data_IF_711612950412
#
_entry.id   IF_711612950412
#
_cell.length_a   1.000
_cell.length_b   1.000
_cell.length_c   1.000
_cell.angle_alpha   90.00
_cell.angle_beta   90.00
_cell.angle_gamma   90.00
#
_symmetry.space_group_name_H-M   'P 1'
#
loop_
_entity.id
_entity.type
_entity.pdbx_description
1 polymer ?
#
# COMPACT_ATOMS: atom_id res chain seq x y z
N UNK A 1 -46.98 -2.81 -4.19
CA UNK A 1 -46.74 -1.46 -5.09
C UNK A 1 -46.95 -1.67 -6.88
N UNK A 2 -47.12 -0.62 -7.05
CA UNK A 2 -47.63 -1.24 -8.79
C UNK A 2 -46.44 -0.29 -9.39
N UNK A 3 -45.38 -0.78 -10.29
CA UNK A 3 -44.24 -0.50 -10.99
C UNK A 3 -44.68 -0.92 -12.59
N UNK A 4 -44.66 0.13 -13.09
CA UNK A 4 -44.33 0.24 -14.98
C UNK A 4 -43.24 0.13 -15.32
N UNK A 5 -42.30 -0.78 -15.98
CA UNK A 5 -41.39 -0.53 -16.54
C UNK A 5 -41.30 -0.63 -18.39
N UNK A 6 -40.85 0.16 -19.08
CA UNK A 6 -40.76 0.13 -20.31
C UNK A 6 -39.34 -0.74 -21.18
N UNK A 7 -39.39 -1.34 -21.35
CA UNK A 7 -38.68 -2.00 -21.90
C UNK A 7 -38.38 -3.25 -21.41
N UNK A 8 -38.18 -3.71 -22.28
CA UNK A 8 -38.01 -5.58 -21.60
C UNK A 8 -36.76 -6.49 -21.80
N UNK A 9 -35.26 -5.68 -21.61
CA UNK A 9 -34.07 -5.44 -21.69
C UNK A 9 -33.14 -6.32 -20.74
N UNK A 10 -32.16 -6.55 -20.94
CA UNK A 10 -31.06 -7.03 -19.76
C UNK A 10 -31.14 -6.24 -18.50
N UNK A 11 -31.56 -5.06 -18.42
CA UNK A 11 -31.71 -4.01 -17.45
C UNK A 11 -33.04 -4.46 -16.35
N UNK A 12 -33.77 -5.12 -17.86
CA UNK A 12 -35.52 -5.26 -16.92
C UNK A 12 -35.28 -6.39 -16.28
N UNK A 13 -34.25 -7.32 -16.90
CA UNK A 13 -34.19 -8.59 -16.27
C UNK A 13 -33.44 -8.56 -14.53
N UNK A 14 -32.57 -8.00 -14.68
CA UNK A 14 -31.71 -7.85 -13.40
C UNK A 14 -32.57 -6.56 -12.28
N UNK A 15 -33.49 -6.14 -12.44
CA UNK A 15 -34.63 -5.42 -11.88
C UNK A 15 -35.23 -6.22 -11.35
N UNK A 16 -35.64 -7.46 -12.23
CA UNK A 16 -37.29 -8.23 -11.66
C UNK A 16 -36.48 -9.19 -10.82
N UNK A 17 -34.94 -9.43 -10.84
CA UNK A 17 -34.36 -10.22 -10.16
C UNK A 17 -34.02 -9.98 -8.53
N UNK A 18 -34.22 -8.60 -7.96
CA UNK A 18 -33.76 -7.98 -7.25
C UNK A 18 -34.99 -7.34 -6.84
N UNK A 19 -36.28 -7.02 -7.14
CA UNK A 19 -37.65 -6.82 -7.10
C UNK A 19 -38.27 -7.89 -6.17
N UNK A 20 -38.29 -7.67 -5.20
CA UNK A 20 -39.24 -9.06 -4.22
C UNK A 20 -40.93 -9.24 -4.16
N UNK A 21 -41.42 -9.89 -3.98
CA UNK A 21 -42.70 -10.73 -4.58
C UNK A 21 -43.87 -9.61 -4.29
N UNK A 22 -43.85 -8.66 -2.97
CA UNK A 22 -44.71 -7.58 -3.13
C UNK A 22 -45.07 -6.30 -4.01
N UNK A 23 -43.89 -6.61 -5.15
CA UNK A 23 -44.12 -5.31 -6.48
C UNK A 23 -45.11 -6.32 -7.58
N UNK A 24 -46.34 -5.42 -8.31
CA UNK A 24 -47.11 -6.09 -9.18
C UNK A 24 -46.33 -4.90 -10.63
N UNK A 25 -45.55 -6.00 -11.29
CA UNK A 25 -44.77 -5.43 -12.42
C UNK A 25 -45.95 -5.14 -13.42
N UNK A 26 -46.10 -3.94 -14.71
CA UNK A 26 -46.54 -4.17 -15.43
C UNK A 26 -45.16 -3.81 -16.76
N UNK A 27 -44.85 -4.95 -17.37
CA UNK A 27 -43.82 -4.69 -18.73
C UNK A 27 -44.31 -3.86 -19.59
N UNK A 28 -43.69 -2.96 -20.82
CA UNK A 28 -44.17 -2.53 -21.97
C UNK A 28 -42.77 -2.57 -22.67
N UNK A 29 -43.39 -3.34 -24.10
CA UNK A 29 -42.01 -3.46 -25.02
C UNK A 29 -42.26 -3.93 -26.49
N UNK A 30 -41.78 -3.42 -27.38
CA UNK A 30 -42.07 -3.43 -29.15
C UNK A 30 -41.51 -4.85 -29.31
N UNK A 31 -41.27 -5.86 -28.53
CA UNK A 31 -40.83 -7.22 -28.70
C UNK A 31 -41.55 -8.54 -27.95
N UNK A 32 -42.55 -9.23 -28.42
CA UNK A 32 -43.62 -10.04 -27.85
C UNK A 32 -42.46 -11.18 -27.10
N UNK A 33 -41.16 -11.65 -27.87
CA UNK A 33 -40.67 -12.57 -27.36
C UNK A 33 -40.45 -12.15 -26.11
N UNK A 34 -39.37 -11.16 -25.75
CA UNK A 34 -39.15 -10.59 -24.64
C UNK A 34 -39.82 -10.29 -23.33
N UNK A 35 -41.10 -9.73 -23.95
CA UNK A 35 -42.39 -9.94 -22.69
C UNK A 35 -42.50 -11.25 -22.29
N UNK A 36 -42.72 -12.39 -22.58
CA UNK A 36 -43.28 -13.60 -22.99
C UNK A 36 -42.23 -14.55 -22.17
N UNK A 37 -41.14 -13.92 -22.39
CA UNK A 37 -39.77 -15.11 -21.77
C UNK A 37 -39.89 -14.23 -19.91
N UNK A 38 -39.82 -12.58 -19.99
CA UNK A 38 -39.89 -12.30 -18.93
C UNK A 38 -41.18 -12.94 -17.62
N UNK A 39 -42.45 -12.99 -18.51
CA UNK A 39 -43.41 -13.15 -17.56
C UNK A 39 -42.99 -14.87 -17.47
N UNK A 40 -42.67 -15.19 -18.00
CA UNK A 40 -42.48 -16.87 -18.02
C UNK A 40 -41.88 -16.85 -16.52
N UNK A 41 -40.93 -16.23 -16.71
CA UNK A 41 -39.49 -16.99 -15.98
C UNK A 41 -39.99 -15.59 -14.15
N UNK A 42 -40.99 -14.48 -14.16
CA UNK A 42 -40.96 -13.71 -13.11
C UNK A 42 -42.14 -13.74 -12.71
N UNK A 43 -42.79 -13.96 -11.42
CA UNK A 43 -44.47 -14.24 -11.18
C UNK A 43 -44.43 -12.51 -10.55
N UNK A 44 -43.72 -12.15 -10.09
CA UNK A 44 -44.01 -10.37 -9.96
C UNK A 44 -44.59 -9.58 -11.50
N UNK A 45 -44.42 -10.20 -12.48
CA UNK A 45 -45.18 -10.07 -13.64
C UNK A 45 -46.49 -10.10 -13.99
N UNK A 46 -47.59 -9.12 -13.69
CA UNK A 46 -48.61 -9.36 -13.37
C UNK A 46 -49.26 -8.86 -15.03
N UNK A 47 -48.79 -8.60 -15.81
CA UNK A 47 -49.51 -7.58 -17.13
C UNK A 47 -47.91 -7.25 -17.88
N UNK A 48 -48.21 -7.60 -19.02
CA UNK A 48 -47.72 -7.38 -20.27
C UNK A 48 -48.04 -6.68 -21.18
N UNK A 49 -47.72 -5.22 -21.82
CA UNK A 49 -48.55 -4.84 -22.91
C UNK A 49 -47.36 -4.76 -24.66
N UNK A 50 -47.47 -5.35 -25.58
CA UNK A 50 -46.91 -5.11 -26.56
C UNK A 50 -47.54 -4.01 -27.50
N UNK A 51 -46.10 -2.76 -27.33
CA UNK A 51 -46.16 -1.34 -28.14
C UNK A 51 -45.56 -0.74 -28.23
N UNK A 52 -45.69 0.46 -28.76
CA UNK A 52 -44.11 1.80 -28.39
C UNK A 52 -44.96 2.32 -27.53
N UNK A 53 -43.98 2.72 -26.58
CA UNK A 53 -44.16 3.38 -25.49
C UNK A 53 -44.09 4.81 -25.24
N UNK A 54 -43.72 5.52 -26.39
CA UNK A 54 -43.95 6.98 -26.59
C UNK A 54 -45.81 7.13 -27.22
N UNK A 55 -46.29 6.10 -27.76
CA UNK A 55 -47.39 5.84 -27.85
C UNK A 55 -48.57 6.68 -26.52
N UNK A 56 -49.21 7.31 -26.67
CA UNK A 56 -50.17 7.28 -25.36
C UNK A 56 -51.68 6.12 -25.32
N UNK A 57 -51.65 5.81 -26.59
CA UNK A 57 -52.40 4.72 -26.50
C UNK A 57 -52.16 3.53 -25.65
N UNK A 58 -50.79 3.05 -26.19
CA UNK A 58 -49.97 1.78 -25.24
C UNK A 58 -49.74 2.22 -23.57
N UNK A 59 -49.43 3.53 -23.09
CA UNK A 59 -49.33 3.70 -21.58
C UNK A 59 -50.95 4.14 -21.36
N UNK A 60 -51.95 4.04 -21.77
CA UNK A 60 -53.14 3.85 -21.13
C UNK A 60 -53.55 2.43 -21.04
N UNK A 61 -52.90 1.48 -22.13
CA UNK A 61 -53.39 0.04 -21.93
C UNK A 61 -52.48 -0.44 -20.80
N UNK A 62 -50.98 0.31 -20.65
CA UNK A 62 -50.12 -0.33 -19.33
C UNK A 62 -50.50 0.17 -17.88
N UNK A 63 -52.25 0.89 -17.95
CA UNK A 63 -52.52 1.50 -16.72
C UNK A 63 -51.17 2.81 -16.20
N UNK A 64 -50.98 3.31 -16.67
CA UNK A 64 -49.86 4.38 -16.39
C UNK A 64 -50.51 5.23 -15.00
N UNK A 65 -51.86 5.44 -15.17
CA UNK A 65 -52.23 7.04 -14.20
C UNK A 65 -52.25 6.03 -12.68
N UNK A 66 -51.87 4.31 -12.42
CA UNK A 66 -52.16 3.83 -11.58
C UNK A 66 -51.05 3.21 -11.25
N UNK A 67 -49.58 3.66 -11.42
CA UNK A 67 -48.97 3.32 -11.16
C UNK A 67 -47.88 3.94 -10.19
N UNK A 68 -47.51 3.26 -8.92
CA UNK A 68 -46.49 4.20 -8.15
C UNK A 68 -45.32 4.50 -8.47
N UNK A 69 -44.87 3.66 -9.08
CA UNK A 69 -43.24 3.84 -9.87
C UNK A 69 -43.54 4.17 -11.36
N UNK A 70 -42.76 4.50 -12.68
CA UNK A 70 -42.86 4.93 -13.37
C UNK A 70 -40.96 4.03 -14.09
N UNK A 71 -40.46 3.12 -14.75
CA UNK A 71 -39.31 3.34 -15.19
C UNK A 71 -38.83 3.28 -16.53
N UNK A 72 -38.44 3.90 -17.31
CA UNK A 72 -37.80 4.35 -18.61
C UNK A 72 -36.57 3.48 -19.17
N UNK A 73 -36.52 2.42 -19.55
CA UNK A 73 -35.29 1.04 -19.51
C UNK A 73 -35.09 0.81 -21.10
N UNK A 74 -35.33 1.40 -22.30
CA UNK A 74 -35.05 1.12 -23.48
C UNK A 74 -33.96 1.25 -23.83
N UNK A 75 -33.28 1.01 -25.33
CA UNK A 75 -32.26 1.57 -25.48
C UNK A 75 -32.30 2.74 -26.08
N UNK A 76 -33.46 3.65 -26.06
CA UNK A 76 -33.67 4.92 -26.78
C UNK A 76 -33.65 6.02 -25.80
N UNK A 77 -32.83 7.41 -25.82
CA UNK A 77 -33.39 8.00 -24.48
C UNK A 77 -34.72 9.26 -25.10
N UNK A 78 -35.10 8.75 -26.58
CA UNK A 78 -36.46 9.85 -26.84
C UNK A 78 -37.32 9.19 -26.24
N UNK A 79 -37.10 8.09 -26.52
CA UNK A 79 -38.49 6.69 -25.52
C UNK A 79 -38.79 7.05 -24.31
N UNK A 80 -37.39 7.05 -23.98
CA UNK A 80 -37.23 7.14 -22.03
C UNK A 80 -37.63 8.10 -21.48
N UNK A 81 -36.97 9.76 -22.35
CA UNK A 81 -37.70 10.74 -22.35
C UNK A 81 -39.48 11.15 -22.00
N UNK A 82 -39.89 11.29 -23.37
CA UNK A 82 -41.08 10.43 -23.74
C UNK A 82 -41.94 10.35 -22.32
N UNK A 83 -41.64 8.91 -22.25
CA UNK A 83 -42.24 7.58 -20.79
C UNK A 83 -42.36 8.89 -19.67
N UNK A 84 -40.91 9.21 -19.27
CA UNK A 84 -40.81 10.24 -18.26
C UNK A 84 -41.63 10.91 -18.03
N UNK A 85 -41.82 11.90 -19.33
CA UNK A 85 -42.81 13.89 -20.03
C UNK A 85 -44.18 13.31 -19.26
N UNK A 86 -44.81 11.98 -19.92
CA UNK A 86 -45.80 11.51 -19.78
C UNK A 86 -46.27 11.01 -18.48
N UNK A 87 -45.49 10.53 -17.71
CA UNK A 87 -45.97 9.75 -16.35
C UNK A 87 -45.80 11.11 -15.75
N UNK A 88 -44.75 11.97 -15.95
CA UNK A 88 -45.29 13.67 -15.15
C UNK A 88 -46.74 13.99 -15.42
N UNK A 89 -46.96 14.11 -16.51
CA UNK A 89 -47.81 15.15 -16.55
C UNK A 89 -48.91 14.30 -16.35
N UNK A 90 -49.24 12.90 -15.66
CA UNK A 90 -50.23 12.28 -14.53
C UNK A 90 -50.46 11.77 -13.97
N UNK A 91 -49.19 12.61 -12.78
CA UNK A 91 -48.96 13.06 -11.33
C UNK A 91 -47.94 12.05 -10.93
N UNK A 92 -46.99 11.23 -11.64
CA UNK A 92 -46.33 10.07 -10.99
C UNK A 92 -45.81 10.59 -10.18
N UNK A 93 -45.10 10.39 -8.91
CA UNK A 93 -44.11 10.92 -8.64
C UNK A 93 -42.45 10.41 -8.28
N UNK A 94 -42.56 8.68 -9.06
CA UNK A 94 -41.81 8.42 -8.77
C UNK A 94 -41.24 7.85 -9.73
N UNK A 95 -40.06 8.38 -10.66
CA UNK A 95 -40.04 8.66 -12.23
C UNK A 95 -38.33 8.04 -11.82
N UNK A 96 -37.76 6.62 -12.67
CA UNK A 96 -36.64 6.67 -13.05
C UNK A 96 -36.41 6.65 -14.21
N UNK A 97 -35.25 7.00 -15.18
CA UNK A 97 -35.00 6.44 -16.29
C UNK A 97 -33.10 6.10 -16.45
N UNK A 98 -33.08 5.24 -17.83
CA UNK A 98 -31.86 4.88 -18.15
C UNK A 98 -31.47 5.78 -19.01
N UNK A 99 -30.59 6.20 -18.80
CA UNK A 99 -29.65 6.93 -20.06
C UNK A 99 -28.62 6.55 -20.31
N UNK A 100 -28.75 5.99 -22.27
CA UNK A 100 -27.87 5.54 -22.55
C UNK A 100 -26.45 6.45 -23.15
N UNK A 101 -27.00 7.55 -23.15
CA UNK A 101 -25.68 8.60 -24.03
C UNK A 101 -25.58 9.82 -22.57
N UNK A 102 -24.73 10.03 -22.05
CA UNK A 102 -24.46 11.41 -21.25
C UNK A 102 -24.78 12.32 -21.34
N UNK A 103 -24.84 13.08 -22.46
CA UNK A 103 -24.91 13.97 -23.05
C UNK A 103 -26.72 14.18 -23.06
N UNK A 104 -27.35 13.86 -23.08
CA UNK A 104 -28.88 13.60 -22.82
C UNK A 104 -29.41 14.37 -20.92
N UNK A 105 -28.66 13.68 -20.17
CA UNK A 105 -28.71 13.50 -18.70
C UNK A 105 -29.14 14.96 -18.63
N UNK A 106 -28.79 15.92 -19.25
CA UNK A 106 -29.31 17.99 -18.66
C UNK A 106 -31.22 17.15 -19.28
N UNK A 107 -31.53 16.93 -20.08
CA UNK A 107 -32.88 16.68 -20.14
C UNK A 107 -33.71 15.76 -19.51
N UNK A 108 -33.09 14.86 -19.09
CA UNK A 108 -33.79 14.00 -17.89
C UNK A 108 -33.73 14.65 -16.33
N UNK A 109 -33.13 15.54 -16.03
CA UNK A 109 -32.46 16.67 -14.89
C UNK A 109 -33.96 17.50 -15.22
N UNK A 110 -34.06 18.31 -16.03
CA UNK A 110 -34.66 19.36 -16.29
C UNK A 110 -36.49 18.81 -16.27
N UNK A 111 -36.55 17.78 -16.57
CA UNK A 111 -37.88 17.09 -16.37
C UNK A 111 -37.92 16.67 -14.90
N UNK A 112 -36.37 16.95 -13.76
CA UNK A 112 -36.91 16.40 -12.54
C UNK A 112 -37.36 15.31 -12.28
N UNK A 113 -36.71 14.26 -12.99
CA UNK A 113 -37.11 12.55 -13.02
C UNK A 113 -34.91 12.17 -12.37
N UNK A 114 -35.19 11.36 -11.93
CA UNK A 114 -34.21 10.47 -11.60
C UNK A 114 -33.52 9.60 -12.37
N UNK A 115 -32.25 10.20 -13.09
CA UNK A 115 -31.41 9.75 -14.76
C UNK A 115 -30.52 8.74 -13.75
N UNK A 116 -30.10 7.50 -14.28
CA UNK A 116 -29.38 6.97 -14.23
C UNK A 116 -28.55 6.43 -15.52
N UNK A 117 -27.17 6.83 -15.34
CA UNK A 117 -26.59 6.83 -16.62
C UNK A 117 -25.14 5.58 -16.58
N UNK A 118 -25.17 4.37 -17.26
CA UNK A 118 -24.66 3.23 -17.35
C UNK A 118 -23.14 3.27 -17.63
N UNK A 119 -23.56 4.27 -18.99
CA UNK A 119 -21.79 3.89 -20.01
C UNK A 119 -20.84 4.87 -18.94
N UNK A 120 -21.60 6.49 -18.15
CA UNK A 120 -20.73 7.17 -17.27
C UNK A 120 -20.20 6.35 -15.66
N UNK A 121 -21.32 5.24 -15.21
CA UNK A 121 -20.92 4.39 -14.20
C UNK A 121 -19.95 3.38 -14.55
N UNK A 122 -19.92 2.96 -15.61
CA UNK A 122 -19.27 1.75 -15.90
C UNK A 122 -17.29 2.43 -16.52
N UNK A 123 -17.66 3.56 -17.22
CA UNK A 123 -16.22 4.03 -17.24
C UNK A 123 -15.74 4.26 -16.65
N UNK A 124 -16.26 5.06 -15.75
CA UNK A 124 -15.85 5.60 -14.08
C UNK A 124 -15.12 4.37 -13.32
N UNK A 125 -15.86 3.37 -13.26
CA UNK A 125 -15.37 1.81 -12.28
C UNK A 125 -14.13 1.45 -12.89
N UNK A 126 -14.62 1.46 -14.25
CA UNK A 126 -13.18 1.23 -15.55
C UNK A 126 -11.62 2.10 -14.96
N UNK A 127 -12.01 3.00 -15.19
CA UNK A 127 -10.75 3.90 -15.15
C UNK A 127 -9.97 3.84 -13.57
N UNK A 128 -10.98 3.55 -12.79
CA UNK A 128 -10.74 3.39 -11.04
C UNK A 128 -9.83 2.41 -11.33
N UNK A 129 -10.35 0.83 -11.73
CA UNK A 129 -9.49 -0.08 -11.96
C UNK A 129 -8.15 -0.03 -12.92
N UNK A 130 -8.06 0.85 -13.72
CA UNK A 130 -6.74 0.89 -14.56
C UNK A 130 -5.94 1.82 -13.57
N UNK A 131 -6.10 2.90 -12.75
CA UNK A 131 -5.45 3.84 -12.18
C UNK A 131 -4.77 3.10 -10.79
N UNK A 132 -5.08 1.97 -10.30
CA UNK A 132 -5.36 1.17 -9.08
C UNK A 132 -5.64 -0.25 -8.92
N UNK A 133 -5.54 -1.31 -8.95
CA UNK A 133 -5.94 -1.96 -8.62
C UNK A 133 -6.89 -2.86 -7.07
N UNK A 134 -5.85 -1.72 -6.57
CA UNK A 134 -6.27 -1.86 -4.94
C UNK A 134 -7.22 -0.59 -4.60
N UNK A 135 -7.43 -0.21 -5.46
CA UNK A 135 -8.71 1.15 -5.18
C UNK A 135 -10.27 0.89 -5.45
N UNK A 136 -11.09 1.06 -4.21
CA UNK A 136 -12.57 0.75 -4.81
C UNK A 136 -13.00 1.78 -4.33
N UNK A 137 -13.89 2.15 -5.18
CA UNK A 137 -14.57 3.72 -5.22
C UNK A 137 -16.26 3.43 -5.11
N UNK A 138 -17.14 3.85 -4.59
CA UNK A 138 -18.27 3.68 -4.30
C UNK A 138 -19.21 4.55 -4.36
N UNK A 139 -19.84 5.06 -5.12
CA UNK A 139 -20.87 6.23 -4.71
C UNK A 139 -22.21 6.18 -3.98
N UNK A 140 -21.96 7.41 -3.05
CA UNK A 140 -23.28 7.62 -2.05
C UNK A 140 -24.01 8.46 -2.44
N UNK A 141 -25.10 8.70 -1.91
CA UNK A 141 -26.38 10.22 -1.62
C UNK A 141 -26.65 9.96 -3.35
N UNK A 142 -26.38 9.40 -4.01
CA UNK A 142 -26.80 9.23 -5.40
C UNK A 142 -26.16 10.12 -6.50
N UNK A 143 -24.95 9.68 -6.36
CA UNK A 143 -23.76 10.07 -6.90
C UNK A 143 -22.91 12.07 -6.23
N UNK A 144 -23.85 12.04 -4.91
CA UNK A 144 -23.40 13.26 -4.37
C UNK A 144 -22.19 13.27 -3.62
N UNK A 145 -21.73 11.89 -3.21
CA UNK A 145 -20.64 11.88 -2.75
C UNK A 145 -19.83 10.30 -2.99
N UNK A 146 -18.75 10.02 -2.33
CA UNK A 146 -17.80 8.82 -2.68
C UNK A 146 -17.03 8.04 -1.06
N UNK A 147 -17.38 7.24 -1.15
CA UNK A 147 -16.54 6.25 -0.50
C UNK A 147 -15.44 5.68 -1.18
N UNK A 148 -14.19 5.84 -1.01
CA UNK A 148 -13.00 5.45 -1.05
C UNK A 148 -12.10 4.24 -0.38
N UNK A 149 -12.21 2.95 -0.58
CA UNK A 149 -11.09 2.17 0.45
C UNK A 149 -9.82 2.49 -0.47
N UNK A 150 -8.67 1.91 0.23
CA UNK A 150 -7.36 2.04 -0.44
C UNK A 150 -6.52 1.05 0.66
N UNK A 151 -5.55 1.00 -0.06
CA UNK A 151 -4.63 -0.06 0.76
C UNK A 151 -3.05 1.32 0.57
N UNK A 152 -2.96 1.22 2.06
CA UNK A 152 -1.95 2.34 1.83
C UNK A 152 -0.34 1.40 1.96
N UNK A 153 0.08 1.90 0.51
CA UNK A 153 1.72 1.04 0.47
C UNK A 153 2.75 1.91 1.27
N UNK A 154 3.33 0.95 1.56
CA UNK A 154 4.55 1.62 2.36
C UNK A 154 5.40 2.76 2.12
N UNK A 155 5.69 2.69 1.10
CA UNK A 155 5.92 4.23 0.60
C UNK A 155 4.91 5.70 0.04
N UNK A 156 3.65 5.29 0.40
CA UNK A 156 2.62 6.37 0.93
C UNK A 156 2.90 7.69 1.05
N UNK A 157 2.81 8.99 0.55
CA UNK A 157 2.86 9.97 1.41
C UNK A 157 2.95 10.64 2.77
N UNK A 158 1.85 9.55 2.87
CA UNK A 158 0.66 9.21 4.46
C UNK A 158 1.29 8.57 5.44
N UNK A 159 2.18 7.99 4.89
CA UNK A 159 2.71 6.66 6.18
C UNK A 159 3.80 7.70 7.19
N UNK A 160 3.07 7.61 8.43
CA UNK A 160 4.35 8.16 9.92
C UNK A 160 3.37 9.74 10.26
N UNK A 161 2.67 9.91 9.19
CA UNK A 161 1.82 11.31 9.57
C UNK A 161 0.33 11.25 10.00
N UNK A 162 0.29 12.24 11.10
CA UNK A 162 -0.91 12.51 11.41
C UNK A 162 -2.50 12.53 11.08
N UNK A 163 -3.22 12.11 11.24
CA UNK A 163 -4.25 12.44 10.40
C UNK A 163 -4.77 14.11 10.39
N UNK A 164 -4.35 14.76 11.55
CA UNK A 164 -4.71 16.11 11.51
C UNK A 164 -4.17 16.72 10.13
N UNK A 165 -2.69 16.45 9.61
CA UNK A 165 -1.81 17.20 8.77
C UNK A 165 -2.72 17.33 7.50
N UNK A 166 -3.68 16.28 7.48
CA UNK A 166 -4.49 15.99 6.01
C UNK A 166 -5.54 16.31 5.88
N UNK A 167 -5.97 17.18 6.88
CA UNK A 167 -7.22 17.83 6.61
C UNK A 167 -7.78 18.11 5.34
N UNK A 168 -8.96 18.03 5.18
CA UNK A 168 -9.62 18.70 4.13
C UNK A 168 -11.34 19.01 4.57
N UNK A 169 -11.73 19.62 3.95
CA UNK A 169 -13.36 20.14 3.80
C UNK A 169 -14.39 19.43 3.06
N UNK A 170 -13.88 18.18 2.43
CA UNK A 170 -14.37 17.78 1.14
C UNK A 170 -14.61 16.56 1.40
N UNK A 171 -13.40 15.67 2.26
CA UNK A 171 -13.39 14.67 2.45
C UNK A 171 -12.99 14.03 3.90
N UNK A 172 -13.17 13.23 4.47
CA UNK A 172 -12.57 12.33 5.99
C UNK A 172 -12.07 11.28 6.10
N UNK A 173 -11.36 10.69 7.01
CA UNK A 173 -11.02 9.70 6.73
C UNK A 173 -11.64 8.63 8.11
N UNK A 174 -12.79 7.82 7.66
CA UNK A 174 -13.81 7.42 8.58
C UNK A 174 -13.67 5.85 9.15
N UNK A 175 -12.54 5.36 8.73
CA UNK A 175 -12.00 4.11 9.17
C UNK A 175 -10.90 3.65 8.50
N UNK A 176 -10.12 3.06 9.26
CA UNK A 176 -8.77 2.28 9.65
C UNK A 176 -9.08 0.82 9.80
N UNK A 177 -8.79 -0.32 8.90
CA UNK A 177 -8.34 -1.28 9.18
C UNK A 177 -6.80 -1.96 9.22
N UNK A 178 -6.59 -2.85 10.11
CA UNK A 178 -4.74 -2.55 10.60
C UNK A 178 -4.62 -4.16 11.16
N UNK A 179 -4.39 -5.27 10.37
CA UNK A 179 -3.76 -6.62 10.90
C UNK A 179 -5.38 -7.05 11.51
N UNK A 180 -6.53 -7.00 10.71
CA UNK A 180 -7.57 -7.67 11.10
C UNK A 180 -8.41 -7.00 12.12
N UNK A 181 -8.18 -5.79 12.48
CA UNK A 181 -8.98 -5.02 13.32
C UNK A 181 -9.13 -3.48 12.89
N UNK A 182 -10.62 -3.14 13.01
CA UNK A 182 -11.09 -1.67 12.88
C UNK A 182 -10.89 -0.92 13.67
N UNK A 183 -10.34 0.33 13.70
CA UNK A 183 -10.01 1.61 14.16
C UNK A 183 -10.58 2.72 13.65
N UNK A 184 -11.22 3.51 14.93
CA UNK A 184 -11.81 4.85 14.35
C UNK A 184 -10.70 5.95 14.98
N UNK A 185 -10.42 6.14 13.61
CA UNK A 185 -9.56 7.28 13.41
C UNK A 185 -10.18 8.90 14.15
N UNK A 186 -8.90 9.29 14.82
CA UNK A 186 -8.52 10.50 15.09
C UNK A 186 -7.97 11.27 14.65
N UNK A 187 -7.75 12.67 14.98
CA UNK A 187 -6.80 13.65 14.74
C UNK A 187 -5.23 13.58 15.21
N UNK A 188 -4.94 12.36 15.78
CA UNK A 188 -3.43 12.32 16.31
C UNK A 188 -3.20 10.75 16.06
N UNK A 189 -4.29 10.10 15.42
CA UNK A 189 -4.13 8.86 14.63
C UNK A 189 -2.92 8.67 13.44
N UNK A 190 -1.87 7.82 13.85
CA UNK A 190 -0.89 7.82 12.80
C UNK A 190 -1.08 6.66 12.05
N UNK A 191 -1.09 6.93 10.10
CA UNK A 191 -1.49 6.23 9.45
C UNK A 191 -0.04 5.48 9.31
N UNK A 192 -0.24 3.62 9.05
CA UNK A 192 0.79 2.75 9.03
C UNK A 192 1.05 2.38 7.24
N UNK A 193 1.70 1.86 7.36
CA UNK A 193 1.92 0.88 6.19
C UNK A 193 0.89 -0.50 6.31
N UNK A 194 0.19 -0.80 5.15
CA UNK A 194 -0.43 -1.90 4.89
C UNK A 194 -1.79 -1.57 5.49
N UNK A 195 -1.89 -0.27 6.00
CA UNK A 195 -3.50 0.28 6.83
C UNK A 195 -4.31 -0.12 5.73
N UNK A 196 -5.70 -0.51 5.58
CA UNK A 196 -6.94 -0.53 5.08
C UNK A 196 -7.77 0.91 5.22
N UNK A 197 -7.59 2.03 4.70
CA UNK A 197 -8.03 3.18 4.64
C UNK A 197 -9.64 2.96 3.89
N UNK A 198 -10.43 3.65 4.67
CA UNK A 198 -12.03 3.75 4.41
C UNK A 198 -11.94 5.37 4.35
N UNK A 199 -12.26 6.37 3.45
CA UNK A 199 -12.30 7.32 3.16
C UNK A 199 -13.33 8.01 2.63
N UNK A 200 -14.13 8.66 3.24
CA UNK A 200 -15.56 9.59 2.77
C UNK A 200 -15.42 11.15 2.74
N UNK A 201 -16.06 11.57 1.22
CA UNK A 201 -15.58 12.96 0.34
C UNK A 201 -17.08 13.58 -0.46
N UNK A 202 -16.83 14.55 -1.03
CA UNK A 202 -17.75 14.67 -2.45
C UNK A 202 -17.32 13.85 -3.45
N UNK A 203 -18.08 14.24 -4.36
CA UNK A 203 -17.10 13.37 -6.11
C UNK A 203 -16.09 13.75 -6.31
N UNK A 204 -15.42 13.11 -7.31
CA UNK A 204 -13.90 13.22 -7.40
C UNK A 204 -13.20 13.10 -6.53
N UNK A 205 -13.62 12.26 -5.62
CA UNK A 205 -12.54 11.89 -4.13
C UNK A 205 -11.29 11.52 -4.51
N UNK A 206 -11.06 10.66 -5.65
CA UNK A 206 -9.96 10.03 -5.74
C UNK A 206 -8.74 11.18 -6.45
N UNK A 207 -9.20 12.11 -7.16
CA UNK A 207 -8.62 13.40 -7.96
C UNK A 207 -7.94 13.84 -6.53
N UNK A 208 -8.77 14.20 -5.38
CA UNK A 208 -8.09 15.34 -4.55
C UNK A 208 -7.29 14.40 -3.30
N UNK A 209 -7.49 13.09 -3.33
CA UNK A 209 -6.44 12.90 -2.48
C UNK A 209 -5.50 11.70 -3.34
N UNK A 210 -5.32 11.78 -4.16
CA UNK A 210 -4.67 10.47 -5.48
C UNK A 210 -2.89 10.80 -4.72
N UNK A 211 -2.76 12.45 -5.02
CA UNK A 211 -1.14 12.62 -4.24
C UNK A 211 -0.99 11.80 -2.87
N UNK A 212 -1.97 11.94 -1.90
CA UNK A 212 -1.42 11.62 -0.45
C UNK A 212 -1.46 9.89 -0.45
N UNK A 213 -1.85 9.23 -1.17
CA UNK A 213 -1.72 7.91 -1.97
C UNK A 213 -1.17 7.24 -2.58
N UNK A 214 -0.67 7.95 -3.68
CA UNK A 214 0.52 7.25 -4.14
C UNK A 214 1.61 6.62 -4.30
N UNK A 215 2.04 5.70 -4.87
CA UNK A 215 3.02 5.06 -4.53
C UNK A 215 4.08 5.97 -5.01
N UNK A 216 5.19 6.59 -4.00
CA UNK A 216 6.37 7.49 -4.37
C UNK A 216 7.41 5.92 -4.19
N UNK A 217 8.56 6.61 -5.14
CA UNK A 217 9.43 5.57 -5.37
C UNK A 217 10.19 5.66 -3.57
N UNK A 218 10.14 4.34 -3.19
CA UNK A 218 10.82 3.88 -2.28
C UNK A 218 12.29 5.23 -1.93
N UNK A 219 12.22 5.70 -0.57
CA UNK A 219 13.43 6.50 -0.17
C UNK A 219 13.49 6.04 1.35
N UNK A 220 14.86 5.17 1.27
CA UNK A 220 15.52 4.78 2.75
C UNK A 220 15.78 6.05 3.08
N UNK A 221 15.25 6.14 4.59
CA UNK A 221 15.03 5.21 5.79
C UNK A 221 13.82 5.77 5.74
N UNK A 222 12.75 6.99 5.02
CA UNK A 222 11.72 7.34 5.51
C UNK A 222 10.22 6.46 5.52
N UNK A 223 10.58 5.21 5.00
CA UNK A 223 9.11 4.19 4.77
C UNK A 223 9.69 3.53 6.30
N UNK A 224 10.82 3.60 7.29
CA UNK A 224 10.80 3.26 8.45
C UNK A 224 10.48 4.37 10.01
N UNK A 225 11.33 5.20 9.12
CA UNK A 225 10.88 6.74 10.19
C UNK A 225 12.24 7.71 9.54
N UNK A 226 12.36 8.69 10.41
CA UNK A 226 13.10 9.79 9.90
C UNK A 226 14.50 9.98 10.40
N UNK A 227 14.82 9.70 11.53
CA UNK A 227 15.71 9.62 12.50
C UNK A 227 16.54 8.09 12.77
N UNK A 228 17.91 8.56 13.36
CA UNK A 228 19.10 7.46 12.81
C UNK A 228 18.65 7.48 14.09
N UNK A 229 18.85 6.26 15.08
CA UNK A 229 18.90 6.38 16.48
C UNK A 229 20.16 4.94 16.72
N UNK A 230 20.99 5.47 17.68
CA UNK A 230 22.56 5.08 17.91
C UNK A 230 22.41 5.03 20.04
N UNK A 231 22.28 3.78 19.92
CA UNK A 231 22.23 3.35 21.47
C UNK A 231 23.93 3.05 21.43
N UNK A 232 24.49 3.84 22.53
CA UNK A 232 26.11 4.25 22.95
C UNK A 232 26.29 3.57 24.61
N UNK A 233 26.90 2.12 24.33
CA UNK A 233 27.61 1.90 25.77
C UNK A 233 28.17 1.87 25.99
N UNK A 234 29.48 1.94 24.90
CA UNK A 234 31.21 1.93 24.81
C UNK A 234 31.62 3.55 24.18
N UNK A 235 32.30 4.72 25.03
CA UNK A 235 32.71 5.74 24.07
C UNK A 235 33.87 5.51 23.19
N UNK A 236 34.35 3.84 23.27
CA UNK A 236 35.34 3.94 22.10
C UNK A 236 35.63 4.22 20.40
N UNK A 237 34.01 3.66 20.26
CA UNK A 237 33.11 3.11 19.04
C UNK A 237 32.35 4.16 18.92
N UNK A 238 31.79 4.94 19.40
CA UNK A 238 30.87 6.30 19.40
C UNK A 238 31.25 7.00 18.20
N UNK A 239 32.66 7.55 18.10
CA UNK A 239 33.14 8.22 17.12
C UNK A 239 32.68 7.58 15.53
N UNK A 240 33.01 6.45 15.69
CA UNK A 240 32.68 5.68 14.23
C UNK A 240 31.18 5.71 14.13
N UNK A 241 30.25 5.44 15.19
CA UNK A 241 29.02 5.18 14.89
C UNK A 241 28.19 6.39 14.57
N UNK A 242 28.86 7.51 15.33
CA UNK A 242 28.57 9.00 14.89
C UNK A 242 28.72 9.38 13.56
N UNK A 243 30.04 9.08 12.93
CA UNK A 243 30.13 9.73 11.33
C UNK A 243 29.47 9.08 10.46
N UNK A 244 29.74 7.67 10.46
CA UNK A 244 28.79 6.91 9.65
C UNK A 244 27.25 7.34 9.67
N UNK A 245 26.39 7.46 10.88
CA UNK A 245 25.28 8.37 11.41
C UNK A 245 24.78 9.68 10.32
N UNK A 246 26.23 10.26 10.24
CA UNK A 246 26.18 11.48 9.85
C UNK A 246 26.52 11.79 8.07
N UNK A 247 27.21 10.84 7.85
CA UNK A 247 26.92 10.00 6.29
C UNK A 247 26.14 10.19 5.88
N UNK A 248 25.01 9.22 6.39
CA UNK A 248 23.66 8.80 5.92
C UNK A 248 22.75 9.34 5.94
N UNK A 249 22.82 11.22 7.10
CA UNK A 249 21.65 11.94 7.49
C UNK A 249 22.19 12.65 6.39
N UNK A 250 23.10 13.20 5.58
CA UNK A 250 24.01 14.05 4.34
C UNK A 250 23.20 13.27 3.00
N UNK A 251 23.32 12.35 3.02
CA UNK A 251 23.52 11.51 2.01
C UNK A 251 22.26 10.70 1.57
N UNK A 252 21.31 10.54 2.52
CA UNK A 252 19.66 10.22 2.42
C UNK A 252 18.69 11.03 3.18
N UNK A 253 17.99 10.95 3.04
CA UNK A 253 16.85 11.42 3.37
C UNK A 253 16.47 10.83 5.46
N UNK A 254 17.49 10.63 6.25
CA UNK A 254 17.71 10.98 7.53
C UNK A 254 17.37 12.72 7.68
N UNK A 255 16.79 12.48 8.82
CA UNK A 255 17.07 13.96 9.67
C UNK A 255 17.74 14.54 10.38
N UNK A 256 18.19 13.58 11.46
CA UNK A 256 18.95 13.11 12.54
C UNK A 256 19.12 12.38 13.08
N UNK A 257 20.27 11.53 13.98
CA UNK A 257 20.70 10.94 14.83
C UNK A 257 20.54 11.18 16.05
N UNK A 258 19.71 10.39 17.11
CA UNK A 258 18.88 10.15 18.04
C UNK A 258 20.27 9.20 19.46
N UNK A 259 20.89 9.66 19.82
CA UNK A 259 21.63 9.23 21.06
C UNK A 259 21.19 8.72 22.16
N UNK A 260 21.04 7.49 22.49
CA UNK A 260 20.52 7.07 23.40
C UNK A 260 21.71 6.57 24.55
N UNK A 261 22.20 7.34 25.89
CA UNK A 261 22.90 7.33 26.27
C UNK A 261 22.52 6.58 27.84
N UNK A 262 23.34 5.59 28.73
CA UNK A 262 23.11 5.71 30.16
C UNK A 262 23.30 6.65 30.65
N UNK A 263 22.80 7.48 32.03
CA UNK A 263 23.04 8.58 32.31
C UNK A 263 24.63 8.62 33.09
N UNK A 264 25.44 8.09 33.14
CA UNK A 264 26.52 7.77 33.63
C UNK A 264 27.73 8.44 32.62
N UNK A 265 27.23 8.55 30.91
CA UNK A 265 27.64 8.83 29.87
C UNK A 265 27.41 10.14 29.66
N UNK A 266 26.15 10.81 30.48
CA UNK A 266 25.35 12.06 29.81
C UNK A 266 26.49 13.02 29.09
N UNK A 267 27.35 13.66 30.12
CA UNK A 267 28.10 14.56 30.25
C UNK A 267 29.57 14.14 29.16
N UNK A 268 30.09 13.50 29.30
CA UNK A 268 30.77 12.88 28.22
C UNK A 268 30.07 12.76 26.51
N UNK A 269 29.50 12.09 26.55
CA UNK A 269 28.97 12.16 25.10
C UNK A 269 28.44 13.71 24.95
N UNK A 270 28.00 14.65 25.55
CA UNK A 270 27.63 15.50 25.17
C UNK A 270 28.88 16.42 24.81
N UNK A 271 29.73 16.59 25.35
CA UNK A 271 30.94 17.55 25.30
C UNK A 271 31.70 16.73 24.28
N UNK A 272 31.63 15.77 23.66
CA UNK A 272 32.32 14.95 22.75
C UNK A 272 31.02 15.44 21.39
N UNK A 273 30.45 15.31 21.50
CA UNK A 273 28.89 16.01 20.60
C UNK A 273 29.22 17.54 20.33
N UNK A 274 29.50 18.29 21.32
CA UNK A 274 29.93 19.77 21.17
C UNK A 274 30.85 20.34 20.69
N UNK A 275 32.00 19.28 20.27
CA UNK A 275 33.35 19.47 19.23
C UNK A 275 32.92 19.32 17.83
N UNK A 276 31.79 18.99 17.69
CA UNK A 276 30.99 18.41 16.18
C UNK A 276 30.32 19.75 15.17
N UNK A 277 31.15 20.67 14.51
CA UNK A 277 30.48 21.43 13.43
C UNK A 277 29.41 21.57 13.53
N UNK A 278 28.28 20.48 14.04
CA UNK A 278 26.79 20.79 13.41
C UNK A 278 25.81 20.32 14.24
N UNK A 279 25.96 20.71 15.77
CA UNK A 279 25.02 20.15 17.25
C UNK A 279 23.05 19.77 16.66
N UNK A 280 23.17 20.71 15.54
CA UNK A 280 21.33 20.77 14.80
C UNK A 280 21.20 19.40 14.21
N UNK A 281 21.62 18.59 14.28
CA UNK A 281 21.84 17.10 13.92
C UNK A 281 21.60 15.83 14.27
N UNK A 282 21.90 16.66 16.03
CA UNK A 282 21.62 15.36 17.42
C UNK A 282 20.84 15.73 17.93
N UNK A 283 19.97 14.69 18.95
CA UNK A 283 19.48 14.67 20.11
C UNK A 283 20.09 13.51 21.28
N UNK A 284 20.56 13.99 22.13
CA UNK A 284 20.83 13.22 22.87
C UNK A 284 19.82 12.46 24.04
N UNK A 285 19.67 11.59 24.26
CA UNK A 285 18.21 11.35 25.35
C UNK A 285 18.95 10.37 26.49
N UNK A 286 18.56 10.42 27.35
CA UNK A 286 19.28 9.26 28.84
C UNK A 286 18.13 8.48 28.60
N UNK A 287 18.13 7.00 29.13
CA UNK A 287 17.87 5.81 29.17
C UNK A 287 17.94 5.32 30.37
N UNK A 288 16.49 4.70 31.41
CA UNK A 288 16.98 4.03 32.66
C UNK A 288 16.45 2.46 33.17
N UNK A 289 16.44 2.01 31.73
CA UNK A 289 15.41 0.91 31.58
C UNK A 289 16.52 0.07 30.93
N UNK A 290 16.47 -1.37 30.42
CA UNK A 290 17.14 -2.21 30.01
C UNK A 290 17.59 -1.25 28.29
N UNK A 291 18.30 -1.51 27.48
CA UNK A 291 18.59 -1.07 26.34
C UNK A 291 17.82 -1.70 25.51
N UNK A 292 17.97 -3.11 25.05
CA UNK A 292 16.60 -4.00 24.30
C UNK A 292 15.11 -3.17 24.51
N UNK A 293 14.58 -2.87 26.01
CA UNK A 293 13.53 -2.42 25.72
C UNK A 293 13.45 -0.99 25.57
N UNK A 294 13.88 -0.02 25.66
CA UNK A 294 13.90 1.06 25.52
C UNK A 294 13.85 1.23 24.03
N UNK A 295 15.11 0.54 23.05
CA UNK A 295 15.16 0.60 21.78
C UNK A 295 13.78 -0.02 21.24
N UNK A 296 13.31 -1.04 21.50
CA UNK A 296 11.83 -1.41 21.03
C UNK A 296 10.62 0.09 21.00
N UNK A 297 10.62 0.23 22.51
CA UNK A 297 9.44 1.21 22.78
C UNK A 297 9.81 2.66 21.97
N UNK A 298 11.00 2.86 21.69
CA UNK A 298 11.40 3.74 20.53
C UNK A 298 10.84 3.96 19.51
N UNK A 299 11.19 2.40 18.48
CA UNK A 299 11.40 2.12 17.93
C UNK A 299 9.49 2.17 17.22
N UNK A 300 8.85 1.60 18.20
CA UNK A 300 7.65 1.85 18.02
C UNK A 300 6.44 2.93 18.33
N UNK A 301 6.80 3.71 18.93
CA UNK A 301 6.24 4.90 19.47
C UNK A 301 6.76 6.44 18.81
N UNK A 302 7.98 6.52 17.92
CA UNK A 302 8.92 7.20 17.19
C UNK A 302 9.42 6.76 16.08
N UNK A 303 9.32 8.01 15.10
CA UNK A 303 9.99 8.11 13.71
C UNK A 303 11.21 7.58 14.03
N UNK A 304 12.03 6.08 14.07
CA UNK A 304 13.05 5.58 13.38
C UNK A 304 13.28 5.04 12.12
N UNK A 305 14.40 5.60 11.48
CA UNK A 305 14.78 5.13 10.08
C UNK A 305 15.41 3.70 10.17
N UNK A 306 16.50 3.80 11.22
CA UNK A 306 17.52 3.17 11.06
C UNK A 306 17.81 2.94 12.33
N UNK A 307 18.37 1.57 13.46
CA UNK A 307 19.03 1.73 14.84
C UNK A 307 20.79 1.28 14.21
N UNK A 308 21.43 2.43 14.53
CA UNK A 308 23.34 1.59 14.33
C UNK A 308 23.44 1.12 15.79
N UNK A 309 24.26 -0.05 15.28
CA UNK A 309 24.68 -0.78 16.57
C UNK A 309 25.75 -1.35 16.13
N UNK A 310 26.69 -1.41 17.39
CA UNK A 310 28.14 -2.01 17.13
C UNK A 310 28.36 -3.03 16.54
N UNK A 311 28.86 -4.00 16.18
CA UNK A 311 29.62 -5.03 15.73
C UNK A 311 29.53 -5.80 17.25
N UNK A 312 28.88 -7.15 16.60
CA UNK A 312 28.53 -8.44 17.59
C UNK A 312 30.11 -8.71 18.46
N UNK A 313 30.33 -8.38 19.16
CA UNK A 313 31.83 -8.51 20.07
C UNK A 313 31.44 -9.54 21.92
N UNK A 314 32.04 -10.29 22.19
CA UNK A 314 32.15 -10.89 23.50
C UNK A 314 31.77 -10.01 24.16
N UNK A 315 30.87 -9.52 25.04
CA UNK A 315 30.68 -8.97 26.21
C UNK A 315 30.22 -7.31 25.93
N UNK A 316 30.13 -6.94 25.05
CA UNK A 316 29.09 -5.81 23.82
C UNK A 316 27.79 -5.98 23.72
N UNK A 317 27.86 -6.94 23.18
CA UNK A 317 26.17 -7.94 22.69
C UNK A 317 25.24 -8.00 24.30
N UNK A 318 26.15 -8.59 24.81
CA UNK A 318 25.52 -9.00 26.12
C UNK A 318 25.34 -8.43 27.73
N UNK A 319 25.98 -7.32 26.61
CA UNK A 319 25.60 -5.84 27.74
C UNK A 319 23.79 -5.50 27.12
N UNK A 320 24.34 -5.16 26.23
CA UNK A 320 23.09 -3.96 25.76
C UNK A 320 22.17 -4.85 24.96
N UNK A 321 22.00 -6.47 24.70
CA UNK A 321 20.93 -7.24 24.55
C UNK A 321 21.17 -8.44 25.34
N UNK A 322 20.18 -8.98 25.80
CA UNK A 322 20.41 -10.33 27.21
C UNK A 322 20.29 -11.08 25.84
N UNK A 323 21.49 -11.51 25.55
CA UNK A 323 21.76 -12.84 24.77
C UNK A 323 21.51 -12.88 23.25
N UNK A 324 20.92 -11.85 23.10
CA UNK A 324 19.95 -11.18 21.57
C UNK A 324 20.68 -11.24 20.62
N UNK A 325 20.49 -11.83 19.73
CA UNK A 325 21.62 -12.32 17.89
C UNK A 325 20.79 -10.95 17.48
N UNK A 326 21.41 -10.63 16.03
CA UNK A 326 21.02 -9.18 15.48
C UNK A 326 20.10 -9.33 14.76
N UNK A 327 19.60 -10.37 14.52
CA UNK A 327 18.59 -10.87 13.60
C UNK A 327 17.32 -10.55 14.32
N UNK A 328 17.06 -11.55 15.82
CA UNK A 328 15.83 -11.49 16.30
C UNK A 328 15.64 -9.82 16.76
N UNK A 329 16.92 -8.92 16.62
CA UNK A 329 16.32 -7.98 17.18
C UNK A 329 15.73 -7.08 16.23
N UNK A 330 16.41 -7.27 15.41
CA UNK A 330 15.52 -6.27 14.26
C UNK A 330 14.06 -6.69 13.93
N UNK A 331 13.95 -7.94 13.97
CA UNK A 331 12.69 -8.04 14.03
C UNK A 331 11.70 -7.46 14.66
N UNK A 332 12.34 -7.36 16.60
CA UNK A 332 11.24 -6.84 17.15
C UNK A 332 10.99 -5.58 17.49
N UNK A 333 12.24 -4.77 16.86
CA UNK A 333 12.40 -3.07 16.05
C UNK A 333 11.79 -2.94 15.49
N UNK A 334 11.39 -3.29 14.14
CA UNK A 334 10.60 -3.33 13.18
C UNK A 334 11.43 -2.01 12.10
N UNK A 335 12.35 -2.00 12.69
CA UNK A 335 13.09 -0.99 11.69
C UNK A 335 14.53 -1.27 10.86
N UNK A 336 15.29 -1.01 9.90
CA UNK A 336 16.54 -1.76 9.39
C UNK A 336 17.46 -1.75 10.48
N UNK A 337 18.31 -2.08 10.97
CA UNK A 337 19.13 -2.20 11.98
C UNK A 337 20.66 -2.41 11.28
N UNK A 338 21.52 -1.55 11.31
CA UNK A 338 22.70 -1.09 11.00
C UNK A 338 24.25 -1.50 11.64
N UNK A 339 24.83 -2.94 11.49
CA UNK A 339 25.89 -3.12 12.40
C UNK A 339 27.06 -2.15 11.68
N UNK A 340 27.44 -1.21 12.15
CA UNK A 340 28.75 0.00 11.53
C UNK A 340 29.61 -0.26 11.78
N UNK A 341 30.64 -0.60 10.64
CA UNK A 341 32.37 -0.73 10.56
C UNK A 341 32.81 0.41 10.48
N UNK A 342 32.40 1.56 10.12
CA UNK A 342 33.06 2.41 9.31
C UNK A 342 33.34 2.92 8.21
N UNK A 343 32.67 1.59 7.38
CA UNK A 343 33.75 1.44 5.56
C UNK A 343 32.20 2.59 4.95
N UNK A 344 32.56 4.03 5.37
CA UNK A 344 31.94 5.14 4.52
C UNK A 344 32.75 5.81 3.71
N UNK A 345 32.30 6.61 2.56
CA UNK A 345 31.13 6.55 1.89
C UNK A 345 30.90 5.06 1.30
N UNK A 346 29.23 4.78 0.91
CA UNK A 346 28.75 3.77 0.04
C UNK A 346 28.93 3.89 -1.28
N UNK A 347 29.88 3.72 -1.82
CA UNK A 347 30.06 3.53 -3.35
C UNK A 347 29.36 1.97 -4.03
N UNK A 348 29.85 1.43 -3.21
CA UNK A 348 30.26 0.07 -3.28
C UNK A 348 28.73 -0.70 -2.98
N UNK A 349 27.38 -1.40 -3.04
CA UNK A 349 26.68 -2.01 -1.93
C UNK A 349 26.54 -3.36 -2.03
N UNK A 350 26.67 -4.48 -2.14
CA UNK A 350 26.73 -5.77 -1.89
C UNK A 350 25.16 -6.43 -1.29
N UNK A 351 24.08 -7.42 -2.42
CA UNK A 351 23.01 -7.78 -1.64
C UNK A 351 23.55 -9.16 -2.27
N UNK A 352 23.45 -9.84 -0.97
CA UNK A 352 22.93 -11.55 -1.26
C UNK A 352 22.15 -11.60 -1.26
N UNK A 353 21.42 -12.47 -2.46
CA UNK A 353 20.31 -12.96 -3.29
C UNK A 353 20.11 -14.12 -3.22
N UNK A 354 18.25 -14.36 -3.31
CA UNK A 354 17.78 -15.79 -3.28
C UNK A 354 16.47 -16.07 -3.49
N UNK A 355 15.73 -14.75 -3.80
CA UNK A 355 14.73 -15.00 -4.70
C UNK A 355 13.58 -15.12 -3.67
N UNK A 356 14.20 -14.35 -2.13
CA UNK A 356 13.05 -14.51 -0.98
C UNK A 356 12.48 -13.28 -1.15
N UNK A 357 11.20 -12.86 -0.53
CA UNK A 357 10.52 -11.99 -0.03
C UNK A 357 11.40 -10.72 0.36
N UNK A 358 12.70 -11.34 1.55
CA UNK A 358 13.37 -10.55 2.16
C UNK A 358 14.42 -10.65 1.56
N UNK A 359 15.51 -10.74 0.41
CA UNK A 359 16.33 -10.35 -0.46
C UNK A 359 15.66 -9.65 -1.13
N UNK A 360 14.78 -9.88 -1.49
CA UNK A 360 13.72 -8.75 -2.67
C UNK A 360 13.93 -7.30 -1.81
N UNK A 361 12.97 -7.33 -0.66
CA UNK A 361 13.50 -6.59 0.42
C UNK A 361 14.46 -5.67 0.24
N UNK A 362 15.57 -6.34 0.63
CA UNK A 362 16.89 -6.11 0.86
C UNK A 362 17.57 -5.85 -0.07
N UNK A 363 16.95 -5.77 -1.92
CA UNK A 363 17.75 -5.10 -3.00
C UNK A 363 16.61 -3.95 -3.22
N UNK A 364 15.63 -3.45 -2.86
CA UNK A 364 14.48 -2.46 -2.87
C UNK A 364 15.23 -1.18 -2.64
N UNK A 365 15.88 -1.69 -0.84
CA UNK A 365 16.45 -0.84 0.22
C UNK A 365 17.57 -0.27 -0.49
N UNK A 366 18.37 -1.31 -1.14
CA UNK A 366 19.78 -1.22 -2.10
C UNK A 366 19.34 -0.49 -2.94
N UNK A 367 18.74 -0.21 -3.70
CA UNK A 367 18.54 0.50 -5.01
C UNK A 367 18.14 2.04 -4.40
N UNK A 368 17.52 1.82 -2.75
CA UNK A 368 17.20 3.59 -2.58
C UNK A 368 18.51 4.20 -1.91
N UNK A 369 19.27 2.96 -1.43
CA UNK A 369 20.57 3.82 -0.74
C UNK A 369 21.51 4.19 -1.79
N UNK A 370 21.75 3.54 -2.87
CA UNK A 370 22.63 3.62 -4.17
C UNK A 370 22.05 4.91 -4.73
N UNK A 371 20.70 5.17 -5.21
CA UNK A 371 20.14 6.18 -5.90
C UNK A 371 20.22 7.54 -4.91
N UNK A 372 20.28 7.46 -3.55
CA UNK A 372 20.88 8.82 -3.08
C UNK A 372 22.58 8.88 -2.44
N UNK A 373 23.19 7.82 -2.25
CA UNK A 373 24.60 8.00 -2.28
C UNK A 373 25.28 7.73 -3.82
N UNK A 374 24.77 7.59 -5.16
CA UNK A 374 25.75 7.25 -6.21
C UNK A 374 26.23 6.32 -6.28
N UNK A 375 25.88 5.18 -5.07
CA UNK A 375 26.58 4.11 -5.23
C UNK A 375 26.00 2.89 -6.48
N UNK A 376 27.27 1.95 -6.42
CA UNK A 376 26.38 1.03 -7.67
C UNK A 376 26.17 0.10 -6.57
N UNK A 377 25.40 -0.95 -7.15
CA UNK A 377 24.83 -2.58 -6.24
C UNK A 377 25.21 -3.54 -7.35
N UNK A 378 26.00 -4.68 -6.88
CA UNK A 378 26.22 -6.02 -7.03
C UNK A 378 25.73 -6.46 -6.29
N UNK A 379 24.47 -7.32 -7.24
CA UNK A 379 23.71 -8.85 -6.47
C UNK A 379 24.76 -10.14 -7.03
N UNK A 380 24.67 -10.70 -5.80
CA UNK A 380 25.62 -12.34 -5.31
C UNK A 380 24.18 -13.08 -5.30
N UNK A 381 24.85 -14.29 -5.81
CA UNK A 381 23.49 -15.54 -5.82
C UNK A 381 24.85 -16.36 -5.70
N UNK A 382 25.17 -17.30 -4.67
CA UNK A 382 25.97 -18.23 -4.23
C UNK A 382 25.37 -19.70 -4.53
N UNK A 383 25.90 -20.43 -5.49
CA UNK A 383 25.01 -21.85 -5.59
C UNK A 383 25.72 -22.79 -4.85
N UNK A 384 25.10 -23.75 -4.11
CA UNK A 384 26.13 -24.87 -3.09
C UNK A 384 26.44 -25.98 -4.38
N UNK A 385 27.52 -26.23 -3.90
CA UNK A 385 28.21 -27.61 -5.35
C UNK A 385 27.67 -28.48 -5.31
N UNK A 386 27.98 -28.60 -6.79
CA UNK A 386 27.08 -29.48 -7.36
C UNK A 386 26.80 -31.35 -6.89
N UNK A 387 27.78 -31.76 -6.46
CA UNK A 387 27.95 -32.79 -5.26
C UNK A 387 26.51 -33.20 -4.48
N UNK A 388 25.54 -31.82 -4.48
CA UNK A 388 24.75 -32.01 -3.19
C UNK A 388 23.37 -31.75 -4.05
N UNK A 389 23.47 -31.15 -5.37
CA UNK A 389 22.00 -31.08 -6.23
C UNK A 389 22.11 -32.05 -7.04
N UNK A 390 20.43 -33.02 -7.27
CA UNK A 390 20.32 -33.59 -8.33
C UNK A 390 20.80 -32.90 -9.50
N UNK A 391 20.46 -33.10 -10.82
CA UNK A 391 20.77 -33.23 -12.46
C UNK A 391 19.99 -31.98 -12.60
N UNK A 392 18.70 -31.95 -12.08
CA UNK A 392 17.48 -30.59 -12.25
C UNK A 392 18.09 -29.38 -12.01
N UNK A 393 18.97 -28.93 -10.97
CA UNK A 393 18.92 -27.87 -10.73
C UNK A 393 19.82 -26.75 -11.86
N UNK A 394 19.74 -26.66 -13.11
CA UNK A 394 20.57 -25.94 -14.39
C UNK A 394 20.02 -25.20 -14.44
N UNK A 395 18.90 -24.18 -13.55
CA UNK A 395 18.52 -23.09 -14.55
C UNK A 395 18.17 -22.26 -13.12
N UNK A 396 18.33 -22.43 -12.04
CA UNK A 396 17.75 -22.10 -10.54
C UNK A 396 18.86 -20.75 -10.17
N UNK A 397 19.83 -20.71 -10.64
CA UNK A 397 20.43 -19.33 -10.66
C UNK A 397 20.27 -18.63 -11.49
N UNK A 398 19.99 -18.45 -13.01
CA UNK A 398 19.41 -17.55 -13.84
C UNK A 398 17.64 -17.42 -13.20
N UNK A 399 16.95 -18.40 -12.75
CA UNK A 399 15.76 -17.93 -12.40
C UNK A 399 15.65 -17.10 -11.50
N UNK A 400 16.62 -17.04 -10.24
CA UNK A 400 17.26 -15.84 -8.85
C UNK A 400 17.74 -14.61 -9.64
N UNK A 401 18.19 -14.52 -10.38
CA UNK A 401 18.97 -13.33 -11.10
C UNK A 401 17.76 -12.94 -12.08
N UNK A 402 16.92 -13.10 -12.84
CA UNK A 402 16.09 -12.81 -13.64
C UNK A 402 14.86 -12.35 -12.30
N UNK A 403 14.58 -12.55 -11.40
CA UNK A 403 13.81 -12.15 -10.05
C UNK A 403 14.41 -10.85 -9.83
N UNK A 404 15.64 -10.90 -9.57
CA UNK A 404 16.57 -9.72 -9.14
C UNK A 404 16.38 -8.23 -10.76
N UNK A 405 16.46 -8.81 -11.70
CA UNK A 405 16.22 -8.13 -13.05
C UNK A 405 14.88 -7.34 -13.18
N UNK A 406 14.30 -8.20 -12.80
CA UNK A 406 12.65 -7.54 -12.64
C UNK A 406 12.52 -6.18 -11.85
N UNK A 407 13.00 -6.41 -10.51
CA UNK A 407 12.94 -5.53 -9.64
C UNK A 407 13.60 -4.37 -9.97
N UNK A 408 14.71 -4.59 -10.29
CA UNK A 408 15.65 -3.75 -10.81
C UNK A 408 15.40 -3.02 -12.10
N UNK A 409 14.69 -3.89 -12.93
CA UNK A 409 14.03 -3.08 -14.23
C UNK A 409 12.56 -1.97 -13.84
N UNK A 410 11.95 -2.61 -12.96
CA UNK A 410 11.06 -2.08 -12.08
C UNK A 410 11.35 -0.51 -11.50
N UNK A 411 12.18 -0.23 -10.70
CA UNK A 411 12.86 0.43 -10.49
C UNK A 411 13.64 1.29 -11.05
N UNK A 412 14.19 0.80 -12.53
CA UNK A 412 15.11 1.65 -13.64
C UNK A 412 16.25 1.91 -12.72
N UNK A 413 16.41 0.61 -12.23
CA UNK A 413 18.09 1.03 -11.51
C UNK A 413 19.12 -0.54 -12.37
N UNK A 414 20.39 0.07 -12.53
CA UNK A 414 21.02 -0.84 -13.44
C UNK A 414 21.84 -1.72 -12.31
N UNK A 415 22.11 -2.97 -11.97
CA UNK A 415 22.64 -4.12 -11.00
C UNK A 415 23.67 -4.67 -11.91
N UNK A 416 24.79 -4.91 -11.24
CA UNK A 416 25.66 -6.31 -11.10
C UNK A 416 25.03 -7.27 -10.69
N UNK A 417 25.49 -7.94 -11.81
CA UNK A 417 25.27 -10.20 -11.41
C UNK A 417 26.29 -10.24 -11.10
N UNK A 418 26.76 -11.36 -10.08
CA UNK A 418 27.82 -12.27 -9.62
C UNK A 418 27.31 -13.51 -9.29
N UNK A 419 27.75 -14.29 -9.72
CA UNK A 419 27.85 -15.89 -9.36
C UNK A 419 28.84 -16.39 -9.00
N UNK A 420 28.55 -16.93 -7.83
CA UNK A 420 29.66 -17.73 -7.44
C UNK A 420 28.91 -19.36 -7.15
N UNK A 421 30.03 -20.30 -6.66
CA UNK A 421 29.99 -21.69 -6.08
C UNK A 421 30.67 -21.32 -4.95
N UNK A 422 29.79 -22.62 -3.88
CA UNK A 422 30.83 -22.61 -2.55
C UNK A 422 29.96 -22.11 -1.44
N UNK A 423 31.00 -22.12 -0.22
CA UNK A 423 30.08 -21.64 0.82
C UNK A 423 29.33 -20.51 1.37
N UNK A 424 28.17 -20.23 1.17
CA UNK A 424 27.58 -18.75 1.22
C UNK A 424 28.39 -17.74 1.75
N UNK A 425 28.43 -18.22 3.25
CA UNK A 425 29.04 -17.32 3.96
C UNK A 425 30.61 -16.86 3.95
N UNK A 426 31.47 -17.68 3.52
CA UNK A 426 33.07 -17.79 2.71
C UNK A 426 32.94 -16.79 1.52
N UNK A 427 32.06 -17.16 0.61
CA UNK A 427 32.02 -16.66 -0.33
C UNK A 427 31.57 -15.35 -0.59
N UNK A 428 30.45 -14.71 0.28
CA UNK A 428 29.85 -13.54 0.56
C UNK A 428 30.90 -12.48 1.58
N UNK A 429 31.91 -12.92 2.23
CA UNK A 429 32.36 -12.59 3.06
C UNK A 429 33.90 -12.03 2.72
N UNK A 430 34.30 -12.54 1.71
CA UNK A 430 35.68 -12.64 0.39
C UNK A 430 35.11 -11.52 -0.15
N UNK A 431 33.91 -11.73 -0.88
CA UNK A 431 33.50 -10.95 -2.08
C UNK A 431 33.30 -8.95 -0.84
N UNK A 432 32.92 -9.17 0.33
CA UNK A 432 32.86 -8.26 0.39
C UNK A 432 33.38 -6.92 1.04
N UNK A 433 34.97 -7.56 1.10
CA UNK A 433 36.14 -6.75 1.38
C UNK A 433 35.98 -6.27 0.12
N UNK A 434 35.51 -5.78 -0.95
CA UNK A 434 35.82 -5.10 -2.08
C UNK A 434 34.59 -3.82 -1.82
N UNK A 435 33.30 -4.20 -0.64
CA UNK A 435 31.97 -2.77 -0.66
C UNK A 435 31.97 -2.31 0.50
N UNK A 436 31.64 -1.71 0.45
CA UNK A 436 31.67 -0.48 1.22
C UNK A 436 30.15 -0.72 2.51
N UNK A 437 29.41 -1.44 1.71
CA UNK A 437 27.57 -1.97 2.76
C UNK A 437 27.50 -3.52 2.11
N UNK A 438 26.95 -3.93 2.67
CA UNK A 438 25.87 -5.40 2.66
C UNK A 438 24.97 -5.06 2.97
N UNK A 439 23.83 -5.50 2.45
CA UNK A 439 22.17 -5.72 3.00
C UNK A 439 21.73 -6.86 2.66
N UNK A 440 21.18 -7.31 4.01
CA UNK A 440 20.59 -8.60 4.24
C UNK A 440 19.24 -8.40 4.39
N UNK A 441 18.30 -9.34 4.29
CA UNK A 441 17.07 -9.67 4.36
C UNK A 441 16.82 -10.51 5.16
N UNK A 442 15.75 -10.54 6.01
CA UNK A 442 15.98 -11.37 7.02
C UNK A 442 14.48 -12.16 7.07
N UNK A 443 13.81 -13.54 7.43
CA UNK A 443 12.37 -13.96 7.65
C UNK A 443 12.27 -14.50 9.10
N UNK A 444 13.33 -15.02 9.76
CA UNK A 444 12.93 -15.60 11.01
C UNK A 444 13.53 -14.86 12.22
N UNK A 445 12.74 -15.26 12.94
CA UNK A 445 12.51 -14.51 14.05
C UNK A 445 13.45 -15.86 15.03
N UNK A 446 12.95 -16.98 15.09
CA UNK A 446 13.48 -17.77 15.72
C UNK A 446 14.92 -18.21 15.24
N UNK A 447 16.10 -17.80 15.59
CA UNK A 447 17.52 -18.54 15.11
C UNK A 447 17.83 -19.49 16.06
N UNK A 448 17.84 -21.35 15.64
CA UNK A 448 18.00 -21.84 16.63
C UNK A 448 19.74 -21.66 17.34
N UNK A 449 19.50 -21.96 19.04
CA UNK A 449 20.23 -21.32 19.65
C UNK A 449 21.56 -22.35 19.55
N UNK A 450 21.52 -23.91 18.92
CA UNK A 450 22.82 -24.67 18.52
C UNK A 450 23.31 -24.44 17.66
N UNK A 451 22.53 -23.96 16.01
CA UNK A 451 22.84 -23.87 14.79
C UNK A 451 23.16 -22.84 14.61
N UNK A 452 24.38 -23.04 13.62
CA UNK A 452 24.69 -21.41 12.63
C UNK A 452 23.82 -20.88 12.01
N UNK A 453 23.41 -19.42 12.11
CA UNK A 453 22.69 -18.91 11.15
C UNK A 453 23.14 -18.11 10.14
N UNK A 454 23.48 -18.38 8.61
CA UNK A 454 24.21 -17.65 7.86
C UNK A 454 23.98 -16.77 7.87
N UNK A 455 22.97 -15.77 8.45
CA UNK A 455 22.90 -14.14 8.55
C UNK A 455 23.66 -13.44 9.49
N UNK A 456 23.58 -14.50 10.56
CA UNK A 456 24.42 -13.79 11.83
C UNK A 456 25.95 -14.01 11.52
N UNK A 457 26.40 -15.15 11.34
CA UNK A 457 27.61 -15.17 10.39
C UNK A 457 27.86 -14.67 9.18
N UNK A 458 27.21 -13.63 8.38
CA UNK A 458 27.59 -12.80 7.35
C UNK A 458 27.25 -11.69 8.49
N UNK A 459 26.89 -11.22 8.74
CA UNK A 459 26.69 -10.14 9.97
C UNK A 459 28.01 -10.05 10.90
N UNK A 460 28.58 -10.58 11.61
CA UNK A 460 29.64 -11.13 12.27
C UNK A 460 31.24 -10.97 11.62
N UNK A 461 31.38 -12.12 10.32
CA UNK A 461 32.52 -12.30 9.08
C UNK A 461 32.84 -10.90 8.31
N UNK A 462 31.52 -10.17 8.21
CA UNK A 462 32.09 -9.05 7.03
C UNK A 462 32.86 -8.50 7.38
N UNK A 463 33.60 -7.71 6.24
CA UNK A 463 34.47 -6.62 6.29
C UNK A 463 34.10 -5.43 6.61
N UNK A 464 32.67 -5.31 5.76
CA UNK A 464 32.08 -3.94 6.03
C UNK A 464 31.28 -3.95 6.79
N UNK A 465 30.64 -2.60 7.32
CA UNK A 465 29.12 -2.28 7.66
C UNK A 465 28.13 -3.38 6.66
N UNK A 466 26.86 -3.77 8.06
CA UNK A 466 25.82 -4.70 7.46
C UNK A 466 24.49 -3.83 7.86
N UNK A 467 23.68 -3.64 7.04
CA UNK A 467 22.46 -3.90 7.02
C UNK A 467 21.17 -4.71 7.30
N UNK A 468 20.78 -5.16 7.77
CA UNK A 468 20.09 -5.94 8.22
C UNK A 468 18.66 -5.38 7.99
N UNK A 469 17.64 -6.23 7.43
CA UNK A 469 16.02 -5.52 6.87
C UNK A 469 15.61 -7.02 7.18
N UNK A 470 13.99 -6.78 8.18
CA UNK A 470 13.53 -7.85 8.29
C UNK A 470 11.96 -7.22 7.83
N UNK A 471 11.71 -8.44 6.94
CA UNK A 471 10.42 -8.63 6.40
C UNK A 471 9.24 -8.80 7.41
#
# INVERSE_FOLDING_TARGET
MKILIVGAGKTTREILRRLGEAWSVTLVDIVSDRLNLLKKNFKQVTKTVLGDASSLITLKEANLENQDFVVGVTNHDDVNLEVCRLAKERGIKNIVALVNDSLNLKEFDRLNVRPVCWSYLAAREIELCLENPRLFVTTIGGGKGEIMEIEVSRYAPVVGKKIREFRARNWLIAAIYRKGELIIPHGDTIIQSNDWITIIGHPDLYQAISHLFKYQEPSFPLVYGQNILIPVEDIEIFEDALSEAFYLIRNTRAQKAVILVPKELEETIFKKVQKIEEPREVEIRIFREKMEHTLITITYHESVGCVLIPPPSPGILDRIFSHSRVIPLVHKLGSPLLVFKATYPYNQILVPYNATQSSALALEIAIDIARQTDASISVVVVLEPTFIRGEESSGWAEDVLDHAREIAQIHKFPIKEIKLEGNPVKEVTKLAENYDLLILGSTTQNVPFLKPHIGELLIEKSPCSVMVVAY
#
